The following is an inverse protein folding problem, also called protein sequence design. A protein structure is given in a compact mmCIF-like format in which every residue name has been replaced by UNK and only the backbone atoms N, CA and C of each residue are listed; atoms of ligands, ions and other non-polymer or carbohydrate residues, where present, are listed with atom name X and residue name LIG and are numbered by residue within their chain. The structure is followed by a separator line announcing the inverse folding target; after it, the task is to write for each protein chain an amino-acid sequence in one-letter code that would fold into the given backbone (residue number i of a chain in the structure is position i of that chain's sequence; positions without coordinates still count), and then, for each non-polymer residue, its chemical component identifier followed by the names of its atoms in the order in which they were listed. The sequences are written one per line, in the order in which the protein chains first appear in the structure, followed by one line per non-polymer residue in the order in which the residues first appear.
data_IF_525467292333
#
_entry.id   IF_525467292333
#
_cell.length_a   1.000
_cell.length_b   1.000
_cell.length_c   1.000
_cell.angle_alpha   90.00
_cell.angle_beta   90.00
_cell.angle_gamma   90.00
#
_symmetry.space_group_name_H-M   'P 1'
#
loop_
_entity.id
_entity.type
_entity.pdbx_description
1 polymer ?
#
# COMPACT_ATOMS: atom_id res chain seq x y z
N UNK A 1 -12.55 37.08 -16.47
CA UNK A 1 -13.50 35.27 -16.70
C UNK A 1 -12.01 35.01 -15.62
N UNK A 2 -12.47 34.66 -14.64
CA UNK A 2 -11.70 33.57 -13.85
C UNK A 2 -12.74 32.05 -14.66
N UNK A 3 -11.37 31.37 -14.79
CA UNK A 3 -12.02 30.04 -14.84
C UNK A 3 -11.66 29.51 -14.02
N UNK A 4 -12.71 29.21 -12.63
CA UNK A 4 -12.70 28.17 -11.77
C UNK A 4 -12.73 26.72 -12.36
N UNK A 5 -11.49 26.53 -11.17
CA UNK A 5 -10.69 24.94 -11.29
C UNK A 5 -12.49 23.81 -11.38
N UNK A 6 -12.53 23.42 -12.38
CA UNK A 6 -13.93 21.99 -12.25
C UNK A 6 -13.60 21.44 -10.50
N UNK A 7 -14.64 21.49 -9.90
CA UNK A 7 -14.45 20.77 -9.13
C UNK A 7 -14.93 19.09 -9.11
N UNK A 8 -13.57 18.70 -8.36
CA UNK A 8 -13.45 17.16 -8.80
C UNK A 8 -14.75 16.22 -8.33
N UNK A 9 -15.68 15.79 -9.43
CA UNK A 9 -16.39 14.73 -9.15
C UNK A 9 -15.75 13.67 -8.00
N UNK A 10 -16.60 13.69 -6.81
CA UNK A 10 -16.38 12.27 -6.11
C UNK A 10 -16.97 11.14 -6.88
N UNK A 11 -16.02 10.27 -7.17
CA UNK A 11 -15.91 8.83 -7.96
C UNK A 11 -16.22 8.00 -6.93
N UNK A 12 -17.01 6.71 -6.93
CA UNK A 12 -17.11 5.94 -6.05
C UNK A 12 -16.26 4.86 -6.09
N UNK A 13 -15.17 4.63 -4.98
CA UNK A 13 -13.81 3.91 -5.11
C UNK A 13 -14.33 2.59 -5.61
N UNK A 14 -13.28 1.89 -6.16
CA UNK A 14 -13.43 0.49 -6.84
C UNK A 14 -12.82 -0.31 -6.02
N UNK A 15 -13.74 -0.96 -5.00
CA UNK A 15 -12.89 -2.25 -4.39
C UNK A 15 -12.98 -3.64 -4.90
N UNK A 16 -12.19 -4.41 -3.96
CA UNK A 16 -12.29 -5.95 -5.27
C UNK A 16 -12.68 -6.72 -3.13
N UNK A 17 -13.49 -7.95 -4.22
CA UNK A 17 -13.86 -8.75 -2.78
C UNK A 17 -12.80 -9.41 -2.49
N UNK A 18 -12.64 -10.53 -1.68
CA UNK A 18 -11.46 -11.36 -0.80
C UNK A 18 -11.01 -12.25 -2.13
N UNK A 19 -11.76 -12.99 -3.16
CA UNK A 19 -11.68 -13.92 -4.24
C UNK A 19 -11.09 -13.52 -5.27
N UNK A 20 -11.30 -11.92 -5.51
CA UNK A 20 -10.39 -11.40 -6.66
C UNK A 20 -9.35 -10.39 -6.08
N UNK A 21 -9.23 -10.72 -4.80
CA UNK A 21 -7.85 -10.13 -4.13
C UNK A 21 -6.59 -11.42 -4.08
N UNK A 22 -7.16 -12.56 -3.71
CA UNK A 22 -6.79 -13.78 -3.89
C UNK A 22 -6.34 -14.21 -5.06
N UNK A 23 -6.90 -14.02 -6.03
CA UNK A 23 -6.51 -14.13 -7.37
C UNK A 23 -5.25 -12.91 -8.06
N UNK A 24 -5.78 -11.82 -7.97
CA UNK A 24 -4.69 -10.89 -8.27
C UNK A 24 -3.18 -11.55 -7.38
N UNK A 25 -3.30 -11.88 -5.83
CA UNK A 25 -2.00 -12.17 -5.47
C UNK A 25 -1.31 -13.44 -6.04
N UNK A 26 -2.33 -14.23 -6.40
CA UNK A 26 -1.96 -15.48 -6.88
C UNK A 26 -0.97 -15.04 -8.22
N UNK A 27 -1.21 -14.26 -8.93
CA UNK A 27 -0.31 -13.90 -10.21
C UNK A 27 0.83 -12.85 -10.07
N UNK A 28 1.15 -12.23 -8.96
CA UNK A 28 2.26 -11.61 -8.41
C UNK A 28 3.17 -12.73 -8.25
N UNK A 29 4.71 -12.27 -8.51
CA UNK A 29 5.92 -13.00 -7.76
C UNK A 29 6.51 -12.48 -7.09
N UNK A 30 7.26 -13.01 -6.11
CA UNK A 30 8.71 -12.79 -4.92
C UNK A 30 8.52 -11.60 -4.88
N UNK A 31 9.23 -10.29 -4.62
CA UNK A 31 8.73 -9.13 -3.91
C UNK A 31 7.88 -8.40 -4.46
N UNK A 32 6.97 -8.47 -5.11
CA UNK A 32 6.04 -8.01 -5.63
C UNK A 32 4.45 -8.16 -5.09
N UNK A 33 4.40 -9.84 -5.09
CA UNK A 33 3.72 -10.25 -4.22
C UNK A 33 3.27 -10.48 -2.97
N UNK A 34 4.93 -10.09 -2.34
CA UNK A 34 5.09 -9.48 -0.83
C UNK A 34 4.95 -8.01 -0.48
N UNK A 35 4.32 -7.57 -1.30
CA UNK A 35 4.05 -6.06 -1.34
C UNK A 35 3.10 -5.98 -1.66
N UNK A 36 2.52 -6.38 -1.97
CA UNK A 36 0.97 -6.55 -2.06
C UNK A 36 0.07 -6.88 -1.26
N UNK A 37 0.54 -8.21 -0.83
CA UNK A 37 0.15 -8.72 0.26
C UNK A 37 0.12 -7.57 1.39
N UNK A 38 1.45 -6.99 1.92
CA UNK A 38 1.47 -6.05 3.15
C UNK A 38 0.88 -4.85 2.83
N UNK A 39 0.45 -4.31 1.09
CA UNK A 39 -0.58 -3.05 1.59
C UNK A 39 -1.93 -3.70 1.54
N UNK A 40 -2.78 -4.61 1.05
CA UNK A 40 -3.90 -5.06 1.51
C UNK A 40 -3.90 -5.66 3.18
N UNK A 41 -3.03 -6.30 3.48
CA UNK A 41 -3.13 -6.25 5.00
C UNK A 41 -2.93 -4.97 6.35
N UNK A 42 -2.53 -4.04 5.32
CA UNK A 42 -2.00 -2.88 6.26
C UNK A 42 -2.63 -1.74 6.33
N UNK A 43 -3.09 -1.51 4.68
CA UNK A 43 -3.86 -0.59 4.42
C UNK A 43 -3.40 0.57 3.85
N UNK A 44 -2.05 0.43 4.05
CA UNK A 44 -0.78 1.91 3.50
C UNK A 44 -1.12 2.45 2.44
N UNK A 45 -0.42 3.59 2.17
CA UNK A 45 -0.27 4.08 0.79
C UNK A 45 0.49 3.58 0.09
N UNK A 46 1.11 3.49 -0.76
CA UNK A 46 2.10 2.80 -2.01
C UNK A 46 3.53 3.50 -1.61
N UNK A 47 3.27 4.29 -1.66
CA UNK A 47 4.66 5.89 -1.52
C UNK A 47 5.28 4.94 0.58
N UNK A 48 4.40 4.89 1.09
CA UNK A 48 4.91 4.60 2.28
C UNK A 48 4.69 2.87 2.93
N UNK A 49 4.54 2.24 1.88
CA UNK A 49 5.29 0.92 1.52
C UNK A 49 6.49 1.08 1.02
N UNK A 50 6.53 1.58 -0.03
CA UNK A 50 8.26 1.78 -1.09
C UNK A 50 9.34 1.97 0.05
N UNK A 51 8.60 3.09 0.94
CA UNK A 51 9.84 4.10 1.70
C UNK A 51 9.86 3.54 3.00
N UNK A 52 9.60 2.03 3.45
CA UNK A 52 9.26 1.51 4.71
C UNK A 52 11.14 1.43 4.69
N UNK A 53 11.59 1.57 6.03
CA UNK A 53 13.44 1.30 6.39
C UNK A 53 12.89 0.13 7.55
N UNK A 54 13.95 -0.78 7.57
CA UNK A 54 14.22 -1.88 8.52
C UNK A 54 13.21 -1.75 9.69
N UNK A 55 14.21 0.25 10.29
CA UNK A 55 13.71 0.47 11.69
C UNK A 55 12.32 0.89 11.93
N UNK A 56 11.40 0.33 10.61
CA UNK A 56 10.33 0.54 11.24
C UNK A 56 9.20 -0.50 10.75
N UNK A 57 9.99 -1.63 11.06
CA UNK A 57 9.18 -3.26 11.50
C UNK A 57 9.50 -3.84 12.71
N UNK A 58 8.42 -3.48 13.48
CA UNK A 58 8.53 -4.11 14.60
C UNK A 58 7.90 -5.52 14.96
N UNK A 59 9.00 -6.68 14.79
CA UNK A 59 8.41 -8.09 14.58
C UNK A 59 8.00 -8.30 16.05
N UNK A 60 8.56 -7.99 17.45
CA UNK A 60 8.66 -8.25 18.28
C UNK A 60 6.94 -7.59 18.90
N UNK A 61 6.74 -6.55 18.77
CA UNK A 61 5.82 -5.99 18.94
C UNK A 61 4.32 -6.06 17.93
N UNK A 62 4.72 -6.96 16.70
CA UNK A 62 3.91 -6.95 15.80
C UNK A 62 3.13 -5.43 15.20
N UNK A 63 4.25 -4.56 14.92
CA UNK A 63 3.82 -3.45 14.80
C UNK A 63 4.75 -2.73 13.42
N UNK A 64 4.35 -1.93 12.30
CA UNK A 64 4.90 -0.96 11.42
C UNK A 64 4.83 0.14 11.85
N UNK A 65 5.91 0.94 11.94
CA UNK A 65 5.24 2.50 12.15
C UNK A 65 5.76 3.16 10.78
N UNK A 66 4.51 3.86 9.98
CA UNK A 66 4.67 4.80 8.71
C UNK A 66 4.98 5.82 9.14
N UNK A 67 5.55 6.57 8.87
CA UNK A 67 6.09 7.56 9.22
C UNK A 67 6.21 8.91 8.20
N UNK A 68 4.94 9.72 8.29
CA UNK A 68 4.64 10.45 7.17
C UNK A 68 5.69 12.20 7.05
N UNK A 69 5.44 12.35 5.94
CA UNK A 69 6.62 13.44 5.85
C UNK A 69 5.77 14.58 6.59
N UNK A 70 6.59 16.11 6.29
CA UNK A 70 5.79 17.52 6.78
C UNK A 70 4.58 17.90 7.14
N UNK A 71 4.42 17.70 7.93
CA UNK A 71 3.23 17.92 9.01
C UNK A 71 2.43 17.45 9.65
N UNK A 72 2.54 15.45 9.02
CA UNK A 72 1.38 14.59 9.28
C UNK A 72 2.09 14.21 10.09
N UNK A 73 1.32 12.96 11.19
CA UNK A 73 1.80 12.49 12.20
C UNK A 73 1.81 11.27 12.13
N UNK A 74 3.74 10.57 12.61
CA UNK A 74 3.58 9.01 12.79
C UNK A 74 2.54 8.32 12.96
N UNK A 75 2.41 7.00 12.44
CA UNK A 75 1.04 6.28 12.78
C UNK A 75 1.47 4.60 13.11
N UNK A 76 1.30 4.06 14.21
CA UNK A 76 1.11 2.37 13.89
C UNK A 76 0.57 1.90 12.95
N UNK A 77 0.65 1.04 12.16
CA UNK A 77 -0.20 -0.44 11.87
C UNK A 77 0.21 -1.58 12.54
N UNK A 78 -0.95 -2.70 12.14
CA UNK A 78 -0.50 -3.86 12.51
C UNK A 78 0.39 -4.56 11.25
N UNK A 79 1.26 -5.30 11.41
CA UNK A 79 1.92 -5.92 11.07
C UNK A 79 1.62 -7.32 10.95
N UNK A 80 1.04 -8.05 9.81
CA UNK A 80 0.19 -9.01 9.79
C UNK A 80 1.40 -10.78 9.53
N UNK A 81 0.68 -11.11 11.19
CA UNK A 81 1.45 -12.14 11.44
C UNK A 81 1.69 -13.50 10.37
N UNK A 82 0.92 -13.25 9.49
CA UNK A 82 1.18 -14.21 8.21
C UNK A 82 2.12 -13.69 7.48
N UNK A 83 2.45 -12.42 7.25
CA UNK A 83 3.85 -12.18 6.64
C UNK A 83 5.09 -11.90 7.34
N UNK A 84 4.85 -12.18 8.73
CA UNK A 84 6.61 -11.97 9.58
C UNK A 84 7.33 -12.96 8.86
N UNK A 85 7.38 -14.39 8.41
CA UNK A 85 8.61 -15.30 7.99
C UNK A 85 8.96 -13.96 6.68
N UNK A 86 7.98 -14.04 5.73
CA UNK A 86 8.44 -13.60 4.32
C UNK A 86 9.18 -12.03 4.36
N UNK A 87 8.29 -11.31 5.45
CA UNK A 87 9.41 -10.12 6.07
C UNK A 87 10.39 -10.01 6.46
N UNK A 88 10.79 -11.13 7.43
CA UNK A 88 12.30 -11.69 8.18
C UNK A 88 13.06 -12.02 6.65
N UNK A 89 12.81 -12.81 5.62
CA UNK A 89 13.25 -13.22 4.26
C UNK A 89 13.64 -12.39 3.52
N UNK A 90 12.90 -11.30 3.15
CA UNK A 90 12.56 -9.94 2.57
C UNK A 90 14.33 -9.29 3.30
N UNK A 91 14.05 -9.03 4.67
CA UNK A 91 14.97 -8.14 5.34
C UNK A 91 16.79 -9.14 4.89
N UNK A 92 16.80 -10.03 5.06
CA UNK A 92 17.82 -11.29 4.74
C UNK A 92 18.14 -10.63 3.37
N UNK A 93 17.16 -10.39 2.44
CA UNK A 93 17.88 -10.48 0.61
C UNK A 93 18.32 -8.87 0.94
N UNK A 94 17.69 -7.63 1.60
CA UNK A 94 17.89 -6.21 1.79
C UNK A 94 19.40 -6.35 2.48
N UNK A 95 19.59 -7.32 3.62
CA UNK A 95 20.76 -6.66 4.36
C UNK A 95 21.98 -7.41 3.05
N UNK A 96 21.85 -8.39 2.24
CA UNK A 96 22.67 -8.69 1.28
C UNK A 96 23.11 -7.65 0.42
N UNK A 97 21.99 -7.08 -0.06
CA UNK A 97 22.67 -5.79 -0.87
C UNK A 97 22.80 -4.42 0.08
N UNK A 98 22.65 -4.58 1.39
CA UNK A 98 23.38 -3.35 2.19
C UNK A 98 25.00 -3.99 2.26
N UNK A 99 24.93 -5.23 3.01
CA UNK A 99 26.49 -5.44 3.01
C UNK A 99 27.14 -5.20 1.88
N UNK A 100 26.81 -5.87 0.92
CA UNK A 100 27.78 -5.54 -0.40
C UNK A 100 27.67 -3.99 -0.78
N UNK A 101 26.90 -2.84 -1.17
CA UNK A 101 27.12 -1.59 -0.59
C UNK A 101 28.22 -0.76 0.09
N UNK A 102 27.97 -1.67 1.50
CA UNK A 102 29.83 -1.46 2.64
C UNK A 102 30.70 -1.80 2.12
N UNK A 103 30.57 -2.94 1.56
CA UNK A 103 31.88 -3.38 1.06
C UNK A 103 32.61 -2.74 -0.09
N UNK A 104 31.47 -2.26 -1.27
CA UNK A 104 31.83 -1.46 -2.69
C UNK A 104 32.26 -0.18 -1.79
N UNK A 105 32.25 0.82 -0.47
CA UNK A 105 31.81 2.04 -0.35
C UNK A 105 31.36 3.06 -0.65
N UNK A 106 30.12 2.12 -1.43
CA UNK A 106 28.60 3.00 -1.58
C UNK A 106 28.16 3.99 -0.86
N UNK A 107 27.90 5.68 -1.24
CA UNK A 107 27.21 6.49 -0.21
C UNK A 107 25.53 6.41 0.59
N UNK A 108 25.70 4.95 0.85
CA UNK A 108 24.26 4.61 1.85
C UNK A 108 23.06 5.19 1.29
N UNK A 109 22.07 5.11 1.83
CA UNK A 109 20.71 5.33 1.24
C UNK A 109 20.05 7.17 1.32
N UNK A 110 19.63 7.07 0.49
CA UNK A 110 18.98 8.80 0.97
C UNK A 110 18.18 8.69 1.57
N UNK A 111 18.29 9.87 2.87
CA UNK A 111 17.26 10.48 3.93
C UNK A 111 16.65 11.91 3.70
N UNK A 112 15.31 12.34 4.37
CA UNK A 112 14.89 13.51 4.10
C UNK A 112 15.89 14.32 4.33
N UNK A 113 16.09 15.71 3.71
CA UNK A 113 17.29 16.37 3.56
C UNK A 113 17.55 16.83 5.28
N UNK A 114 16.57 17.32 5.88
CA UNK A 114 16.54 17.77 7.02
C UNK A 114 17.38 16.73 8.25
N UNK A 115 17.26 15.42 8.21
CA UNK A 115 17.65 14.50 8.57
C UNK A 115 18.85 14.08 8.13
N UNK A 116 19.17 14.03 6.91
CA UNK A 116 20.97 13.80 6.04
C UNK A 116 21.47 14.87 6.72
N UNK A 117 21.42 16.07 6.55
CA UNK A 117 21.99 16.95 7.65
C UNK A 117 22.60 16.93 8.96
N UNK A 118 21.47 16.58 9.62
CA UNK A 118 21.40 16.32 11.16
C UNK A 118 22.48 14.82 11.18
N UNK A 119 22.21 14.00 10.49
CA UNK A 119 22.94 13.04 11.04
C UNK A 119 23.77 12.27 9.64
N UNK A 120 24.48 12.59 9.10
CA UNK A 120 24.89 12.26 7.56
C UNK A 120 25.42 11.07 7.48
N UNK A 121 25.84 10.08 8.45
CA UNK A 121 26.60 8.79 8.81
C UNK A 121 24.56 7.54 8.51
N UNK A 122 24.12 8.19 9.22
CA UNK A 122 22.08 7.64 8.88
C UNK A 122 22.29 6.35 7.91
N UNK A 123 22.57 6.95 6.54
CA UNK A 123 22.18 6.42 5.27
C UNK A 123 23.09 5.44 5.29
N UNK A 124 24.04 5.39 5.49
CA UNK A 124 24.97 3.74 5.73
C UNK A 124 24.27 2.84 7.21
N UNK A 125 23.47 2.94 7.63
CA UNK A 125 23.50 2.40 8.41
C UNK A 125 22.23 1.25 8.23
N UNK A 126 22.73 0.15 8.95
CA UNK A 126 21.28 -1.00 8.53
C UNK A 126 19.78 -0.90 8.98
N UNK A 127 19.25 0.21 10.08
CA UNK A 127 17.80 0.17 10.20
C UNK A 127 17.55 1.03 9.46
N UNK A 128 18.14 2.42 8.56
CA UNK A 128 17.62 3.44 8.13
C UNK A 128 17.60 2.60 6.35
N UNK A 129 18.04 1.67 6.17
CA UNK A 129 18.42 0.64 4.71
C UNK A 129 16.96 0.25 4.57
N UNK A 130 16.45 0.55 3.22
CA UNK A 130 15.05 0.33 1.98
C UNK A 130 14.63 -1.59 2.49
N UNK A 131 13.67 -1.38 3.20
CA UNK A 131 12.81 -3.20 2.92
C UNK A 131 12.82 -3.78 1.75
N UNK A 132 12.46 -2.97 0.59
CA UNK A 132 12.06 -3.16 -0.52
C UNK A 132 13.15 -2.56 -1.55
N UNK A 133 14.58 -2.59 -0.90
CA UNK A 133 15.76 -2.02 -2.26
C UNK A 133 15.61 -2.50 -3.74
N UNK A 134 15.57 -1.42 -4.60
CA UNK A 134 16.30 -2.18 -6.03
C UNK A 134 17.63 -2.92 -5.88
N UNK A 135 17.34 -3.73 -7.01
CA UNK A 135 18.88 -4.60 -7.34
C UNK A 135 19.89 -3.84 -8.26
N UNK A 136 19.71 -2.45 -8.65
CA UNK A 136 20.73 -1.63 -9.09
C UNK A 136 20.57 -0.14 -8.84
N UNK A 137 22.03 0.50 -8.60
CA UNK A 137 21.92 1.42 -8.48
C UNK A 137 21.25 2.60 -9.25
N UNK A 138 20.88 4.01 -8.42
CA UNK A 138 20.28 4.81 -9.80
C UNK A 138 20.99 6.38 -9.03
N UNK A 139 20.95 7.38 -9.98
CA UNK A 139 21.38 8.78 -9.78
C UNK A 139 20.23 9.27 -9.15
N UNK A 140 20.14 9.99 -7.56
CA UNK A 140 19.44 10.53 -6.86
C UNK A 140 19.49 11.85 -7.90
N UNK A 141 18.23 12.16 -8.18
CA UNK A 141 17.81 13.44 -8.99
C UNK A 141 18.26 14.61 -8.51
N UNK A 142 18.05 14.67 -6.72
CA UNK A 142 18.03 16.14 -5.87
C UNK A 142 19.31 16.26 -5.74
N UNK A 143 20.56 15.21 -5.23
CA UNK A 143 21.93 15.60 -4.90
C UNK A 143 22.51 15.27 -5.97
N UNK A 144 22.47 14.16 -7.11
CA UNK A 144 23.54 13.74 -8.14
C UNK A 144 24.47 12.49 -7.89
N UNK A 145 23.91 12.12 -6.62
CA UNK A 145 24.46 10.95 -5.59
C UNK A 145 24.29 9.65 -6.34
N UNK A 146 25.15 8.61 -6.73
CA UNK A 146 24.70 7.09 -7.26
C UNK A 146 24.10 6.84 -5.94
N UNK A 147 23.35 6.49 -5.56
CA UNK A 147 22.98 5.27 -4.36
C UNK A 147 21.82 4.63 -4.60
N UNK A 148 21.62 3.21 -3.87
CA UNK A 148 20.19 1.97 -3.86
C UNK A 148 19.56 3.02 -3.17
N UNK A 149 18.31 3.01 -4.63
CA UNK A 149 16.40 3.67 -3.70
C UNK A 149 16.21 2.18 -3.35
N UNK A 150 14.90 2.33 -3.25
CA UNK A 150 13.40 1.49 -2.89
C UNK A 150 13.37 1.15 -4.65
N UNK A 151 12.24 -0.37 -4.47
CA UNK A 151 11.56 -0.37 -5.69
C UNK A 151 10.93 0.57 -6.74
N UNK A 152 11.14 0.93 -7.63
CA UNK A 152 9.95 1.88 -8.06
C UNK A 152 8.89 1.44 -8.28
N UNK A 153 7.80 2.68 -7.77
CA UNK A 153 6.52 2.50 -8.05
C UNK A 153 6.19 2.08 -9.35
N UNK A 154 6.39 2.82 -10.27
CA UNK A 154 6.02 2.39 -11.79
C UNK A 154 6.37 0.76 -12.39
N UNK A 155 7.31 -0.24 -11.69
CA UNK A 155 7.90 -1.04 -11.88
C UNK A 155 7.05 -2.09 -10.70
N UNK A 156 6.35 -1.80 -9.73
CA UNK A 156 5.20 -2.47 -9.33
C UNK A 156 3.78 -2.14 -9.99
N UNK A 157 3.45 -0.81 -10.56
CA UNK A 157 2.44 -0.57 -11.08
C UNK A 157 1.97 -1.82 -11.94
N UNK A 158 3.12 -1.83 -13.00
CA UNK A 158 3.00 -2.62 -14.29
C UNK A 158 3.08 -4.09 -13.98
N UNK A 159 3.37 -4.74 -12.86
CA UNK A 159 3.23 -6.04 -12.37
C UNK A 159 1.85 -6.14 -12.23
N UNK A 160 1.41 -5.19 -10.88
CA UNK A 160 0.15 -5.25 -10.68
C UNK A 160 -0.95 -4.98 -12.16
N UNK A 161 -0.38 -4.57 -12.72
CA UNK A 161 -2.23 -3.84 -13.41
C UNK A 161 -1.58 -5.59 -14.61
N UNK A 162 -0.37 -5.77 -14.68
CA UNK A 162 -0.10 -7.45 -15.78
C UNK A 162 -1.31 -8.19 -14.88
N UNK A 163 -1.07 -8.36 -13.39
CA UNK A 163 -2.20 -9.40 -12.56
C UNK A 163 -3.34 -9.24 -12.64
N UNK A 164 -3.99 -7.91 -12.57
CA UNK A 164 -5.45 -7.68 -12.67
C UNK A 164 -6.25 -8.66 -13.96
N UNK A 165 -5.21 -7.96 -15.45
CA UNK A 165 -5.39 -8.58 -16.48
C UNK A 165 -5.48 -10.17 -16.35
N UNK A 166 -4.51 -10.97 -16.23
CA UNK A 166 -4.44 -12.61 -15.45
C UNK A 166 -5.06 -12.73 -14.96
N UNK A 167 -5.47 -12.20 -14.05
CA UNK A 167 -6.84 -12.58 -13.04
C UNK A 167 -8.07 -12.63 -13.65
N UNK A 168 -8.33 -11.79 -14.75
CA UNK A 168 -9.58 -11.51 -15.28
C UNK A 168 -10.32 -10.69 -14.50
N UNK A 169 -9.80 -10.17 -13.88
CA UNK A 169 -10.33 -8.69 -13.40
C UNK A 169 -11.10 -7.26 -14.35
N UNK A 170 -12.27 -7.34 -14.40
CA UNK A 170 -12.84 -6.60 -15.34
C UNK A 170 -12.82 -5.06 -14.94
N UNK A 171 -12.77 -4.85 -13.26
CA UNK A 171 -13.06 -3.67 -12.72
C UNK A 171 -11.31 -2.80 -12.95
N UNK A 172 -11.15 -1.41 -12.84
CA UNK A 172 -10.27 -0.82 -13.00
C UNK A 172 -9.39 -0.71 -12.05
N UNK A 173 -8.99 -1.60 -11.57
CA UNK A 173 -7.99 -2.20 -10.01
C UNK A 173 -6.32 -1.36 -10.15
N UNK A 174 -6.26 -0.71 -9.42
CA UNK A 174 -4.65 -0.54 -8.97
C UNK A 174 -4.25 -0.90 -7.90
N UNK A 175 -2.91 -0.69 -7.48
CA UNK A 175 -2.23 -0.77 -6.45
C UNK A 175 -3.25 -0.28 -5.39
N UNK A 176 -3.82 1.29 -5.68
CA UNK A 176 -4.54 1.85 -4.24
C UNK A 176 -6.26 1.39 -3.77
N UNK A 177 -6.44 0.51 -4.82
CA UNK A 177 -7.50 -0.46 -4.39
C UNK A 177 -7.71 -1.59 -4.19
N UNK A 178 -6.25 -1.80 -3.15
CA UNK A 178 -6.00 -2.68 -2.65
C UNK A 178 -6.00 -2.18 -0.93
N UNK A 179 -5.45 -0.68 -0.73
CA UNK A 179 -6.10 -0.02 0.38
C UNK A 179 -7.78 -0.01 0.41
N UNK A 180 -8.54 0.57 -0.75
CA UNK A 180 -9.73 1.00 -0.47
C UNK A 180 -10.55 -0.65 -0.22
N UNK A 181 -10.07 -1.93 -0.83
CA UNK A 181 -10.35 -3.13 -0.34
C UNK A 181 -10.58 -3.48 1.08
N UNK A 182 -9.15 -3.23 1.53
CA UNK A 182 -8.72 -3.48 3.48
C UNK A 182 -9.68 -2.58 4.05
N UNK A 183 -9.57 -1.08 3.65
CA UNK A 183 -11.10 -0.29 4.49
C UNK A 183 -12.39 -1.14 4.43
N UNK A 184 -12.54 -1.55 2.90
CA UNK A 184 -13.93 -1.63 2.85
C UNK A 184 -14.10 -3.28 4.04
N UNK A 185 -13.34 -4.21 3.88
CA UNK A 185 -12.33 -5.56 4.51
C UNK A 185 -13.35 -5.51 6.41
N UNK A 186 -12.56 -4.41 6.91
CA UNK A 186 -12.64 -4.28 8.09
C UNK A 186 -14.05 -3.39 8.41
N UNK A 187 -14.63 -2.69 7.56
CA UNK A 187 -15.84 -2.11 8.03
C UNK A 187 -17.01 -3.45 7.62
N UNK A 188 -16.90 -4.16 7.10
CA UNK A 188 -17.30 -5.55 6.87
C UNK A 188 -17.40 -6.31 7.78
N UNK A 189 -15.91 -6.64 8.62
CA UNK A 189 -16.12 -6.98 9.91
C UNK A 189 -16.52 -6.56 10.91
N UNK A 190 -16.58 -5.51 10.53
CA UNK A 190 -17.95 -4.74 11.90
C UNK A 190 -16.77 -3.51 13.75
N UNK A 191 -15.18 -3.11 12.27
CA UNK A 191 -14.58 -2.10 12.93
C UNK A 191 -15.60 -0.87 12.91
N UNK A 192 -15.14 0.03 13.65
CA UNK A 192 -15.38 1.12 13.30
C UNK A 192 -14.88 2.26 12.67
N UNK A 193 -15.62 3.58 12.41
CA UNK A 193 -14.98 3.99 11.30
C UNK A 193 -14.09 4.71 11.63
N UNK A 194 -13.91 5.14 12.77
CA UNK A 194 -12.66 6.04 13.15
C UNK A 194 -11.02 5.14 13.56
N UNK A 195 -11.48 3.53 14.19
CA UNK A 195 -10.27 2.86 13.55
C UNK A 195 -9.39 2.70 11.95
N UNK A 196 -10.50 2.54 11.50
CA UNK A 196 -9.85 2.72 9.87
C UNK A 196 -10.05 3.59 9.44
N UNK A 197 -10.09 5.07 9.93
CA UNK A 197 -9.89 6.01 9.67
C UNK A 197 -8.26 6.50 10.45
N UNK A 198 -8.16 6.18 11.88
CA UNK A 198 -6.52 6.33 12.15
C UNK A 198 -5.69 5.34 11.65
N UNK A 199 -6.23 4.04 10.65
CA UNK A 199 -4.72 2.59 10.20
C UNK A 199 -4.89 3.97 8.74
N UNK A 200 -5.92 4.27 8.49
CA UNK A 200 -5.91 4.74 6.97
C UNK A 200 -4.57 6.04 7.25
N UNK A 201 -4.29 6.69 8.64
CA UNK A 201 -4.34 7.85 8.38
C UNK A 201 -4.76 8.96 7.32
N UNK A 202 -6.37 8.98 7.73
CA UNK A 202 -6.77 10.29 7.27
C UNK A 202 -7.22 11.16 8.08
N UNK A 203 -6.65 12.80 7.76
CA UNK A 203 -7.60 13.68 9.00
C UNK A 203 -8.46 13.98 9.31
N UNK A 204 -9.54 13.34 8.39
CA UNK A 204 -11.00 13.62 7.78
C UNK A 204 -11.40 12.62 7.91
N UNK A 205 -12.48 12.37 8.79
CA UNK A 205 -13.40 11.55 8.35
C UNK A 205 -14.32 11.17 7.55
N UNK A 206 -14.30 12.17 7.00
CA UNK A 206 -15.02 12.50 5.59
C UNK A 206 -14.39 11.44 4.35
N UNK A 207 -13.20 11.53 4.48
CA UNK A 207 -12.38 10.38 3.45
C UNK A 207 -12.74 9.02 3.66
N UNK A 208 -13.26 8.81 5.11
CA UNK A 208 -13.00 7.53 5.17
C UNK A 208 -14.41 6.70 4.92
N UNK A 209 -15.30 7.96 4.96
CA UNK A 209 -17.37 7.60 4.81
C UNK A 209 -17.25 7.25 3.72
N UNK A 210 -16.15 7.57 2.49
CA UNK A 210 -16.89 6.99 0.92
C UNK A 210 -16.48 5.39 1.36
N UNK A 211 -15.86 4.44 1.71
CA UNK A 211 -16.33 3.34 2.03
C UNK A 211 -17.47 2.74 2.54
N UNK A 212 -18.10 3.87 3.46
CA UNK A 212 -19.63 3.33 4.09
C UNK A 212 -20.53 3.33 2.95
N UNK A 213 -20.18 4.28 1.79
CA UNK A 213 -21.18 4.38 0.37
C UNK A 213 -21.08 2.67 -0.05
N UNK A 214 -20.00 2.18 -0.04
CA UNK A 214 -19.75 1.07 -0.68
C UNK A 214 -20.68 -0.18 -0.05
N UNK A 215 -20.47 0.06 1.20
CA UNK A 215 -21.27 -0.67 2.14
C UNK A 215 -22.53 -0.61 1.97
N UNK A 216 -23.05 0.06 1.63
CA UNK A 216 -24.79 0.66 1.78
C UNK A 216 -25.15 0.21 -0.04
N UNK A 217 -24.91 0.08 -0.83
CA UNK A 217 -24.53 -0.23 -2.36
C UNK A 217 -24.65 -2.01 -2.51
N UNK A 218 -24.09 -2.67 -1.39
CA UNK A 218 -23.98 -4.14 -1.75
C UNK A 218 -25.39 -5.21 -1.28
N UNK A 219 -26.24 -4.45 -0.55
CA UNK A 219 -27.40 -5.13 -0.60
C UNK A 219 -27.60 -4.78 0.97
N UNK A 220 -27.02 -4.12 1.62
CA UNK A 220 -27.10 -4.24 3.50
C UNK A 220 -28.32 -3.17 3.85
N UNK A 221 -29.33 -3.60 3.03
CA UNK A 221 -30.69 -2.59 3.82
C UNK A 221 -31.60 -2.29 2.78
N UNK A 222 -31.50 -2.64 1.16
CA UNK A 222 -32.22 -2.53 0.51
C UNK A 222 -32.44 -3.34 -0.62
N UNK A 223 -33.39 -4.84 -0.83
CA UNK A 223 -34.17 -5.32 -1.26
C UNK A 223 -34.25 -4.76 -2.86
N UNK A 224 -33.93 -4.90 -4.16
CA UNK A 224 -34.71 -4.65 -5.16
C UNK A 224 -35.76 -5.06 -5.68
N UNK A 225 -36.91 -4.35 -5.75
CA UNK A 225 -38.79 -4.66 -6.02
C UNK A 225 -38.77 -5.90 -6.85
N UNK A 226 -37.83 -5.87 -7.95
CA UNK A 226 -37.39 -6.93 -9.19
C UNK A 226 -36.94 -8.08 -8.17
N UNK A 227 -36.53 -8.58 -6.90
CA UNK A 227 -36.55 -9.65 -7.05
C UNK A 227 -37.56 -10.05 -6.00
N UNK A 228 -38.28 -9.41 -5.65
CA UNK A 228 -39.79 -9.66 -4.93
C UNK A 228 -40.92 -9.84 -6.21
N UNK A 229 -40.34 -10.17 -7.66
CA UNK A 229 -41.15 -10.63 -8.38
C UNK A 229 -41.59 -11.77 -8.19
N UNK A 230 -42.31 -12.45 -9.03
CA UNK A 230 -42.19 -13.94 -9.54
C UNK A 230 -41.37 -14.24 -11.02
N UNK A 231 -40.77 -15.36 -11.25
CA UNK A 231 -39.70 -15.81 -12.25
C UNK A 231 -40.73 -15.42 -13.58
N UNK A 232 -40.05 -14.39 -14.89
CA UNK A 232 -40.92 -14.20 -15.64
C UNK A 232 -40.42 -15.42 -16.26
N UNK A 233 -41.50 -16.24 -16.29
CA UNK A 233 -41.83 -17.21 -17.21
C UNK A 233 -41.98 -17.41 -18.42
N UNK A 234 -40.90 -17.52 -19.44
CA UNK A 234 -41.05 -17.60 -20.70
C UNK A 234 -41.79 -18.63 -21.27
N UNK A 235 -43.06 -18.37 -21.29
CA UNK A 235 -43.92 -19.38 -22.45
C UNK A 235 -44.47 -18.44 -23.45
N UNK A 236 -44.01 -18.32 -24.58
CA UNK A 236 -44.83 -18.30 -25.97
C UNK A 236 -45.01 -19.37 -26.52
#
# INVERSE_FOLDING_TARGET
QEIGRPRPSRRLPVVLTPDEVVRILGFLEGEHRLFAQLLYGTGMRISEGLQLRVKDLDFDHGTIIVREGKGSKDRALMLPESLAPSLREQLSRARAWWLKDQAEGRSGVALPDALERKYPRAGHSWPWFWVFAQHTHSTDPRSGVVRRHHMYDQTFQRAFKRAVEQAGITKPATPHTLRHSFATALLRSGYDIRTVQDLLGHSDVSTTMIYTHVLKVGGAGVRSPLDALPPLTSER
#
